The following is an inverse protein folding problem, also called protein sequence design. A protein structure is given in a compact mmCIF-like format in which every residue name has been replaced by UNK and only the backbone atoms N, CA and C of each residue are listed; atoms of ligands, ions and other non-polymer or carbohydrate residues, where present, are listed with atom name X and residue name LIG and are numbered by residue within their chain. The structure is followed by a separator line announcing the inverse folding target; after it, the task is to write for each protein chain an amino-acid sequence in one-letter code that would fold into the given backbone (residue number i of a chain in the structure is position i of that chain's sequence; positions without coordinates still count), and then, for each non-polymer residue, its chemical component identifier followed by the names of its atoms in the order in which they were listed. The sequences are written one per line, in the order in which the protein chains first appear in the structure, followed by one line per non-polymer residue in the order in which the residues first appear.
data_IF_646483026771
#
_entry.id   IF_646483026771
#
_cell.length_a   1.000
_cell.length_b   1.000
_cell.length_c   1.000
_cell.angle_alpha   90.00
_cell.angle_beta   90.00
_cell.angle_gamma   90.00
#
_symmetry.space_group_name_H-M   'P 1'
#
loop_
_entity.id
_entity.type
_entity.pdbx_description
1 polymer ?
#
# COMPACT_ATOMS: atom_id res chain seq x y z
N UNK A 1 3.83 0.35 23.27
CA UNK A 1 2.74 1.17 22.47
C UNK A 1 2.21 0.66 21.41
N UNK A 2 0.67 0.35 21.54
CA UNK A 2 -0.23 -0.49 21.11
C UNK A 2 -0.39 0.01 19.26
N UNK A 3 -0.36 -0.81 18.85
CA UNK A 3 0.31 -0.55 16.97
C UNK A 3 -1.76 -0.21 16.70
N UNK A 4 -2.24 -1.03 17.10
CA UNK A 4 -3.75 -0.96 16.44
C UNK A 4 -4.42 0.25 16.84
N UNK A 5 -4.17 0.62 18.60
CA UNK A 5 -4.89 2.04 18.77
C UNK A 5 -4.56 3.11 17.73
N UNK A 6 -3.06 2.63 17.21
CA UNK A 6 -2.29 4.49 16.56
C UNK A 6 -3.35 4.30 15.77
N UNK A 7 -3.68 3.45 14.65
CA UNK A 7 -4.15 3.00 13.10
C UNK A 7 -5.68 3.22 13.29
N UNK A 8 -6.50 3.48 14.40
CA UNK A 8 -7.77 3.54 14.84
C UNK A 8 -7.58 4.91 14.97
N UNK A 9 -6.77 5.22 15.88
CA UNK A 9 -6.78 7.02 16.43
C UNK A 9 -6.42 7.98 15.04
N UNK A 10 -5.45 7.57 14.04
CA UNK A 10 -5.09 8.10 13.03
C UNK A 10 -7.07 8.24 11.68
N UNK A 11 -7.02 7.04 11.53
CA UNK A 11 -8.67 6.84 11.18
C UNK A 11 -9.31 7.91 11.77
N UNK A 12 -9.61 7.91 12.82
CA UNK A 12 -11.13 8.92 13.51
C UNK A 12 -10.52 10.19 13.46
N UNK A 13 -9.59 10.24 13.53
CA UNK A 13 -9.41 11.76 13.37
C UNK A 13 -9.24 12.34 12.40
N UNK A 14 -8.88 11.73 11.19
CA UNK A 14 -9.03 11.85 9.46
C UNK A 14 -10.16 12.31 9.24
N UNK A 15 -10.94 10.73 9.28
CA UNK A 15 -11.93 10.75 8.86
C UNK A 15 -11.69 9.91 7.16
N UNK A 16 -12.63 9.17 6.78
CA UNK A 16 -12.32 8.34 5.58
C UNK A 16 -11.94 9.33 4.30
N UNK A 17 -12.56 10.51 4.17
CA UNK A 17 -11.80 11.57 3.07
C UNK A 17 -10.22 11.84 2.97
N UNK A 18 -10.27 11.91 4.22
CA UNK A 18 -8.93 12.29 4.46
C UNK A 18 -7.67 11.12 4.20
N UNK A 19 -8.07 10.08 4.57
CA UNK A 19 -7.10 9.21 4.33
C UNK A 19 -7.25 8.30 2.72
N UNK A 20 -8.50 9.05 2.15
CA UNK A 20 -8.05 8.64 0.81
C UNK A 20 -6.96 9.52 0.16
N UNK A 21 -7.00 11.02 0.67
CA UNK A 21 -5.98 11.63 0.11
C UNK A 21 -4.62 11.48 0.86
N UNK A 22 -4.34 10.73 2.13
CA UNK A 22 -3.28 10.53 2.53
C UNK A 22 -2.70 9.70 1.72
N UNK A 23 -3.35 8.30 1.50
CA UNK A 23 -3.44 6.87 0.44
C UNK A 23 -2.63 7.88 -0.55
N UNK A 24 -3.58 8.69 -1.20
CA UNK A 24 -2.81 9.02 -2.52
C UNK A 24 -1.55 9.90 -2.70
N UNK A 25 -1.31 10.39 -1.43
CA UNK A 25 0.11 10.96 -1.41
C UNK A 25 1.16 10.20 -0.81
N UNK A 26 0.82 9.41 -0.37
CA UNK A 26 2.04 8.03 0.23
C UNK A 26 2.23 7.64 -1.24
N UNK A 27 0.83 7.43 -2.20
CA UNK A 27 1.39 6.34 -3.37
C UNK A 27 2.26 7.04 -4.15
N UNK A 28 1.96 8.77 -4.37
CA UNK A 28 2.54 9.75 -5.10
C UNK A 28 4.30 9.51 -4.55
N UNK A 29 4.57 9.60 -3.21
CA UNK A 29 5.95 9.75 -2.85
C UNK A 29 6.05 8.24 -3.38
N UNK A 30 5.75 7.44 -3.06
CA UNK A 30 6.65 5.97 -3.77
C UNK A 30 7.18 6.24 -5.30
N UNK A 31 6.14 6.29 -6.37
CA UNK A 31 6.25 6.88 -7.50
C UNK A 31 7.41 7.60 -7.37
N UNK A 32 7.23 8.70 -6.94
CA UNK A 32 8.50 9.51 -6.98
C UNK A 32 9.56 8.59 -6.80
N UNK A 33 9.84 8.17 -5.47
CA UNK A 33 10.83 7.31 -4.90
C UNK A 33 11.50 6.36 -5.68
N UNK A 34 10.55 5.29 -6.16
CA UNK A 34 10.58 4.22 -7.46
C UNK A 34 11.74 4.88 -8.84
N UNK A 35 11.03 6.48 -9.05
CA UNK A 35 11.89 7.17 -10.31
C UNK A 35 13.09 7.52 -9.96
N UNK A 36 12.94 8.32 -8.87
CA UNK A 36 14.51 8.47 -8.83
C UNK A 36 15.39 7.62 -8.60
N UNK A 37 15.23 6.57 -7.68
CA UNK A 37 16.20 5.35 -7.30
C UNK A 37 16.19 4.74 -8.97
N UNK A 38 15.87 3.89 -9.63
CA UNK A 38 15.68 3.66 -11.32
C UNK A 38 16.45 4.53 -11.66
N UNK A 39 16.33 6.21 -12.22
CA UNK A 39 17.15 7.05 -12.37
C UNK A 39 18.95 6.87 -12.09
N UNK A 40 18.93 7.25 -10.57
CA UNK A 40 20.20 6.95 -10.48
C UNK A 40 20.15 5.40 -9.04
N UNK A 41 20.39 4.60 -9.18
CA UNK A 41 20.65 3.53 -8.10
C UNK A 41 21.97 3.74 -6.95
N UNK A 42 21.33 4.81 -5.49
CA UNK A 42 22.16 4.95 -4.95
C UNK A 42 21.35 4.01 -3.67
N UNK A 43 22.10 3.73 -2.23
CA UNK A 43 22.04 3.23 -1.07
C UNK A 43 20.26 4.18 -0.32
N UNK A 44 20.86 5.27 -0.43
CA UNK A 44 19.80 6.48 -0.16
C UNK A 44 18.32 6.15 -0.85
N UNK A 45 18.86 6.37 -2.50
CA UNK A 45 17.20 6.17 -2.75
C UNK A 45 16.36 4.88 -2.26
N UNK A 46 17.27 3.84 -2.25
CA UNK A 46 16.47 2.32 -1.67
C UNK A 46 15.97 2.53 -0.49
N UNK A 47 16.57 3.32 0.24
CA UNK A 47 16.27 3.26 1.26
C UNK A 47 14.70 4.51 1.48
N UNK A 48 14.98 5.13 0.98
CA UNK A 48 13.78 6.27 0.47
C UNK A 48 12.39 5.33 0.16
N UNK A 49 12.75 4.68 -1.27
CA UNK A 49 12.01 3.62 -1.66
C UNK A 49 11.57 2.21 -0.78
N UNK A 50 12.18 1.91 0.38
CA UNK A 50 11.60 1.23 1.32
C UNK A 50 10.48 1.86 2.08
N UNK A 51 10.72 3.00 3.07
CA UNK A 51 10.30 4.35 3.56
C UNK A 51 8.90 4.59 2.87
N UNK A 52 8.55 5.06 1.43
CA UNK A 52 7.22 4.99 0.97
C UNK A 52 6.38 4.03 0.93
N UNK A 53 6.87 2.98 0.75
CA UNK A 53 6.84 1.13 0.78
C UNK A 53 5.77 1.11 2.06
N UNK A 54 6.74 1.51 3.20
CA UNK A 54 5.90 1.06 4.39
C UNK A 54 4.46 2.05 4.56
N UNK A 55 5.06 3.39 4.00
CA UNK A 55 4.01 4.03 4.40
C UNK A 55 2.76 3.97 3.70
N UNK A 56 2.92 3.58 2.43
CA UNK A 56 1.80 3.23 1.72
C UNK A 56 0.67 1.81 2.25
N UNK A 57 1.81 1.04 2.55
CA UNK A 57 1.06 -0.05 3.29
C UNK A 57 0.38 -0.02 4.79
N UNK A 58 1.09 0.96 5.39
CA UNK A 58 0.09 1.06 6.75
C UNK A 58 -1.37 2.47 6.45
N UNK A 59 -1.24 3.12 5.47
CA UNK A 59 -2.21 3.53 5.21
C UNK A 59 -3.18 2.75 4.56
N UNK A 60 -2.83 1.59 3.84
CA UNK A 60 -3.88 0.48 3.34
C UNK A 60 -4.34 -0.04 4.12
N UNK A 61 -3.37 -0.74 5.33
CA UNK A 61 -3.92 -1.65 6.50
C UNK A 61 -4.62 -0.67 7.20
N UNK A 62 -4.88 0.61 7.75
CA UNK A 62 -5.85 1.42 8.14
C UNK A 62 -7.19 1.23 7.23
N UNK A 63 -7.48 1.19 6.06
CA UNK A 63 -8.22 1.00 5.05
C UNK A 63 -9.34 0.18 5.91
N UNK A 64 -7.69 -1.31 5.16
CA UNK A 64 -8.68 -2.43 5.63
C UNK A 64 -9.30 -3.16 6.58
N UNK A 65 -8.53 -2.44 7.42
CA UNK A 65 -8.90 -2.66 9.26
C UNK A 65 -10.15 -1.98 9.52
N UNK A 66 -10.68 -0.44 9.22
CA UNK A 66 -11.24 0.25 9.51
C UNK A 66 -12.74 1.12 8.74
N UNK A 67 -12.25 0.57 7.09
CA UNK A 67 -13.57 0.73 5.97
C UNK A 67 -13.70 -0.10 5.07
N UNK A 68 -12.84 -1.03 4.80
CA UNK A 68 -13.45 -2.22 4.19
C UNK A 68 -14.05 -3.33 4.96
N UNK A 69 -15.41 -4.44 4.04
CA UNK A 69 -15.66 -5.45 4.35
C UNK A 69 -14.09 -6.56 3.92
N UNK A 70 -14.10 -7.02 4.92
CA UNK A 70 -12.65 -8.14 5.10
C UNK A 70 -13.14 -9.54 4.47
N UNK A 71 -14.53 -9.88 4.27
CA UNK A 71 -14.65 -10.67 3.25
C UNK A 71 -14.73 -10.15 1.97
N UNK A 72 -15.17 -9.20 1.43
CA UNK A 72 -15.04 -8.45 0.11
C UNK A 72 -13.41 -8.83 -0.21
N UNK A 73 -12.67 -7.71 0.70
CA UNK A 73 -11.33 -7.48 0.32
C UNK A 73 -10.74 -8.97 -0.03
N UNK A 74 -11.33 -10.20 0.71
CA UNK A 74 -10.29 -11.36 0.75
C UNK A 74 -10.42 -12.38 -0.48
N UNK A 75 -11.63 -12.00 -1.13
CA UNK A 75 -12.62 -12.37 -1.96
C UNK A 75 -11.95 -11.66 -3.67
N UNK A 76 -11.45 -10.30 -3.49
CA UNK A 76 -10.82 -9.36 -4.22
C UNK A 76 -9.68 -10.04 -4.32
N UNK A 77 -8.85 -10.41 -3.23
CA UNK A 77 -7.12 -10.72 -3.69
C UNK A 77 -7.20 -12.35 -3.92
N UNK A 78 -7.84 -12.97 -3.66
CA UNK A 78 -8.16 -14.24 -4.61
C UNK A 78 -8.00 -14.30 -5.79
N UNK A 79 -9.12 -13.41 -6.28
CA UNK A 79 -9.32 -12.82 -7.85
C UNK A 79 -8.26 -12.40 -8.16
N UNK A 80 -7.37 -11.68 -7.70
CA UNK A 80 -6.30 -10.96 -8.16
C UNK A 80 -4.71 -12.06 -8.16
N UNK A 81 -5.13 -12.96 -7.49
CA UNK A 81 -3.76 -14.07 -7.23
C UNK A 81 -4.16 -15.19 -8.59
N UNK A 82 -5.14 -15.37 -8.78
CA UNK A 82 -5.65 -16.49 -10.02
C UNK A 82 -5.43 -15.67 -11.15
N UNK A 83 -5.75 -14.45 -11.20
CA UNK A 83 -4.93 -13.57 -12.30
C UNK A 83 -3.61 -13.50 -12.81
N UNK A 84 -2.75 -13.56 -11.72
CA UNK A 84 -1.41 -13.23 -11.78
C UNK A 84 -1.14 -14.83 -11.85
N UNK A 85 -1.50 -16.24 -11.55
CA UNK A 85 -1.01 -17.38 -11.83
C UNK A 85 -1.45 -17.42 -13.15
N UNK A 86 -2.43 -16.99 -13.66
CA UNK A 86 -2.81 -17.17 -15.38
C UNK A 86 -1.71 -16.27 -15.84
N UNK A 87 -1.46 -15.12 -15.68
CA UNK A 87 -0.65 -14.97 -15.97
C UNK A 87 1.33 -15.41 -16.53
N UNK A 88 1.81 -15.95 -14.90
CA UNK A 88 3.05 -16.49 -15.25
C UNK A 88 3.09 -17.93 -15.85
N UNK A 89 1.55 -18.50 -15.64
CA UNK A 89 1.65 -19.87 -16.77
C UNK A 89 1.48 -19.86 -18.05
N UNK A 90 1.05 -18.49 -18.50
CA UNK A 90 1.19 -18.03 -20.25
C UNK A 90 2.31 -17.53 -20.75
N UNK A 91 3.37 -16.82 -19.45
CA UNK A 91 4.79 -16.53 -19.94
C UNK A 91 5.53 -17.82 -19.67
N UNK A 92 5.31 -18.73 -19.24
CA UNK A 92 6.07 -20.33 -18.97
C UNK A 92 5.61 -20.72 -20.54
N UNK A 93 5.41 -20.79 -21.09
CA UNK A 93 4.53 -21.23 -22.26
C UNK A 93 5.76 -21.06 -23.42
#
# INVERSE_FOLDING_TARGET
MDKQAIKEKAFKYYGPAIQFRKLQEECGELVAAISRYMNNPTTVGFLNVIEETVDVKIVSEQFFENYYNHAMVKEFENMKLERLEGWINDAER
#
